data_IF_542146806323
#
_entry.id   IF_542146806323
#
_cell.length_a   1.000
_cell.length_b   1.000
_cell.length_c   1.000
_cell.angle_alpha   90.00
_cell.angle_beta   90.00
_cell.angle_gamma   90.00
#
_symmetry.space_group_name_H-M   'P 1'
#
loop_
_entity.id
_entity.type
_entity.pdbx_description
1 polymer ?
#
# COMPACT_ATOMS: atom_id res chain seq x y z
N UNK A 1 2.03 18.55 2.68
CA UNK A 1 1.34 20.12 2.93
C UNK A 1 1.26 20.91 4.49
N UNK A 2 0.72 21.51 4.98
CA UNK A 2 0.63 22.55 6.33
C UNK A 2 1.21 21.28 7.30
N UNK A 3 1.90 21.69 8.36
CA UNK A 3 2.61 20.70 9.75
C UNK A 3 2.94 19.34 8.80
N UNK A 4 3.09 18.72 7.73
CA UNK A 4 3.79 17.50 7.44
C UNK A 4 5.19 17.64 8.10
N UNK A 5 5.55 16.33 8.32
CA UNK A 5 6.65 16.83 8.79
C UNK A 5 7.66 14.96 8.12
N UNK A 6 8.79 14.91 7.66
CA UNK A 6 9.22 13.89 7.52
C UNK A 6 10.59 13.99 8.42
N UNK A 7 10.46 12.61 9.00
CA UNK A 7 12.21 12.44 10.15
C UNK A 7 12.95 11.74 9.15
N UNK A 8 14.04 11.68 9.89
CA UNK A 8 15.62 11.10 9.53
C UNK A 8 15.45 10.09 8.51
N UNK A 9 16.08 10.08 7.29
CA UNK A 9 16.61 8.87 6.73
C UNK A 9 15.04 8.31 6.19
N UNK A 10 14.05 9.18 5.83
CA UNK A 10 12.77 8.40 4.80
C UNK A 10 13.47 8.58 3.72
N UNK A 11 12.68 7.79 2.78
CA UNK A 11 12.74 8.04 1.46
C UNK A 11 11.21 8.08 1.09
N UNK A 12 11.12 9.16 -0.22
CA UNK A 12 10.04 9.79 -0.54
C UNK A 12 9.72 9.85 -1.52
N UNK A 13 9.00 9.38 -2.68
CA UNK A 13 9.12 9.18 -4.12
C UNK A 13 8.64 10.26 -5.02
N UNK A 14 8.30 10.33 -6.24
CA UNK A 14 7.67 11.25 -6.85
C UNK A 14 6.10 11.45 -6.64
N UNK A 15 5.79 12.71 -6.72
CA UNK A 15 4.26 12.77 -6.71
C UNK A 15 3.88 12.40 -5.55
N UNK A 16 4.28 12.45 -4.61
CA UNK A 16 3.48 11.99 -2.75
C UNK A 16 3.33 13.22 -2.69
N UNK A 17 1.76 12.52 -2.06
CA UNK A 17 0.81 13.63 -1.45
C UNK A 17 0.84 13.37 -0.20
N UNK A 18 1.48 14.53 0.76
CA UNK A 18 1.23 14.64 2.37
C UNK A 18 0.35 15.21 3.10
N UNK A 19 -1.04 15.35 3.11
CA UNK A 19 -1.81 16.40 3.79
C UNK A 19 -1.25 16.55 5.09
N UNK A 20 -2.56 17.85 5.49
CA UNK A 20 -2.20 18.28 6.50
C UNK A 20 -1.63 17.23 8.04
N UNK A 21 -0.68 17.84 8.73
CA UNK A 21 -0.39 17.16 9.78
C UNK A 21 0.10 15.26 9.48
N UNK A 22 0.63 15.66 8.34
CA UNK A 22 0.99 13.65 8.30
C UNK A 22 2.54 14.07 8.45
N UNK A 23 2.94 13.05 9.72
CA UNK A 23 4.24 12.85 10.11
C UNK A 23 4.75 11.51 9.25
N UNK A 24 5.68 11.53 9.54
CA UNK A 24 6.49 10.29 8.80
C UNK A 24 7.56 10.05 9.91
N UNK A 25 7.59 8.99 10.23
CA UNK A 25 8.45 8.44 11.55
C UNK A 25 9.56 7.94 10.52
N UNK A 26 10.72 7.76 11.17
CA UNK A 26 12.06 7.93 10.90
C UNK A 26 12.50 6.21 9.69
N UNK A 27 13.03 6.66 8.98
CA UNK A 27 13.43 5.59 7.72
C UNK A 27 11.92 4.79 7.15
N UNK A 28 11.46 5.74 6.92
CA UNK A 28 9.63 5.43 6.44
C UNK A 28 10.63 5.63 5.00
N UNK A 29 9.94 4.38 4.16
CA UNK A 29 9.89 4.16 2.69
C UNK A 29 8.87 4.54 1.82
N UNK A 30 8.52 5.56 1.42
CA UNK A 30 7.14 6.30 0.11
C UNK A 30 7.32 6.39 -0.75
N UNK A 31 6.76 5.07 -1.84
CA UNK A 31 6.67 4.65 -3.45
C UNK A 31 6.28 6.43 -4.08
N UNK A 32 6.28 5.98 -5.29
CA UNK A 32 5.89 7.20 -6.26
C UNK A 32 4.24 7.09 -5.92
N UNK A 33 4.06 8.41 -5.77
CA UNK A 33 2.17 8.47 -6.14
C UNK A 33 1.74 8.15 -5.11
N UNK A 34 2.24 8.24 -3.92
CA UNK A 34 1.34 7.98 -2.47
C UNK A 34 0.34 9.62 -2.69
N UNK A 35 -0.76 9.14 -1.54
CA UNK A 35 -1.55 10.05 -1.07
C UNK A 35 -1.49 9.48 0.66
N UNK A 36 -1.34 9.92 1.38
CA UNK A 36 -1.47 10.27 2.83
C UNK A 36 -2.51 11.28 3.54
N UNK A 37 -3.52 10.98 3.52
CA UNK A 37 -4.81 11.19 4.09
C UNK A 37 -4.57 12.09 5.70
N UNK A 38 -4.75 13.49 5.67
CA UNK A 38 -4.99 14.48 7.03
C UNK A 38 -4.78 13.74 8.21
N UNK A 39 -3.99 13.96 9.10
CA UNK A 39 -3.75 13.62 10.33
C UNK A 39 -3.37 12.03 10.69
N UNK A 40 -3.25 11.70 9.28
CA UNK A 40 -2.53 10.41 9.46
C UNK A 40 -0.66 10.28 10.06
N UNK A 41 -0.94 9.19 10.57
CA UNK A 41 0.99 8.82 10.85
C UNK A 41 1.40 7.60 10.57
N UNK A 42 2.84 7.62 9.80
CA UNK A 42 3.62 6.14 9.37
C UNK A 42 4.49 6.15 10.23
N UNK A 43 4.38 5.36 10.90
CA UNK A 43 5.50 4.27 12.12
C UNK A 43 6.88 4.36 11.23
N UNK A 44 7.67 4.55 12.02
CA UNK A 44 8.78 4.51 11.75
C UNK A 44 9.66 2.59 10.95
N UNK A 45 10.14 2.82 9.55
CA UNK A 45 10.80 1.64 9.13
C UNK A 45 9.59 1.01 8.68
N UNK A 46 8.15 1.63 8.21
CA UNK A 46 7.13 0.97 7.41
C UNK A 46 7.50 1.73 5.93
N UNK A 47 7.24 0.75 5.37
CA UNK A 47 6.99 0.96 3.69
C UNK A 47 6.08 1.32 3.35
N UNK A 48 5.13 2.25 2.45
CA UNK A 48 4.11 2.52 1.24
C UNK A 48 3.90 2.35 0.22
N UNK A 49 3.69 0.99 -0.51
CA UNK A 49 3.95 0.68 -2.14
C UNK A 49 3.08 2.31 -2.66
N UNK A 50 3.86 2.10 -4.10
CA UNK A 50 3.45 3.16 -4.90
C UNK A 50 1.85 3.18 -5.48
N UNK A 51 1.23 4.09 -5.44
CA UNK A 51 -0.53 5.02 -5.95
C UNK A 51 -0.95 4.10 -4.71
N UNK A 52 -0.38 3.70 -3.46
CA UNK A 52 -1.63 3.46 -2.40
C UNK A 52 -2.19 4.51 -1.37
N UNK A 53 -3.16 4.69 -1.72
CA UNK A 53 -3.98 5.92 -0.72
C UNK A 53 -4.19 5.22 0.52
N UNK A 54 -3.82 6.26 1.40
CA UNK A 54 -4.16 5.89 2.94
C UNK A 54 -5.04 7.26 3.69
N UNK A 55 -6.26 6.63 3.79
CA UNK A 55 -7.79 7.59 4.56
C UNK A 55 -6.96 8.79 5.58
N UNK A 56 -7.85 9.87 5.56
CA UNK A 56 -7.43 10.33 7.39
C UNK A 56 -7.46 10.04 8.38
N UNK A 57 -6.81 10.24 9.51
CA UNK A 57 -7.15 10.02 10.91
C UNK A 57 -6.24 8.10 10.89
N UNK A 58 -5.24 7.60 9.96
CA UNK A 58 -5.21 6.57 9.87
C UNK A 58 -3.53 6.30 10.32
N UNK A 59 -2.94 5.65 11.38
CA UNK A 59 -2.24 4.95 11.72
C UNK A 59 -1.49 3.77 10.99
N UNK A 60 -0.10 4.48 10.21
CA UNK A 60 -0.30 2.91 9.84
C UNK A 60 1.35 2.78 10.19
N UNK A 61 0.90 1.16 10.69
CA UNK A 61 1.83 0.72 11.51
C UNK A 61 2.09 -0.55 11.03
N UNK A 62 2.04 -1.01 9.93
CA UNK A 62 2.26 -2.33 8.57
C UNK A 62 2.81 -1.88 7.47
N UNK A 63 3.47 -2.55 6.53
CA UNK A 63 3.86 -1.88 5.51
C UNK A 63 2.33 -1.95 4.71
N UNK A 64 2.19 -1.87 3.76
CA UNK A 64 1.19 -1.33 2.51
C UNK A 64 1.61 -1.36 1.15
N UNK A 65 1.12 -2.37 1.09
CA UNK A 65 0.88 -2.81 -0.52
C UNK A 65 1.23 -1.87 -1.95
N UNK A 66 1.42 -2.04 -2.76
CA UNK A 66 1.13 -1.05 -4.15
C UNK A 66 -0.05 -0.95 -3.87
N UNK A 67 -0.97 -0.05 -4.78
CA UNK A 67 -2.16 0.50 -5.34
C UNK A 67 -3.43 -0.03 -3.89
N UNK A 68 -2.71 0.02 -2.66
CA UNK A 68 -3.92 -0.70 -1.49
C UNK A 68 -4.29 1.11 -1.31
N UNK A 69 -5.72 0.73 -0.79
CA UNK A 69 -6.67 1.71 0.22
C UNK A 69 -6.45 1.45 1.30
N UNK A 70 -6.26 2.27 1.87
CA UNK A 70 -6.46 1.84 3.64
C UNK A 70 -6.95 2.96 4.29
N UNK A 71 -7.51 2.54 5.28
CA UNK A 71 -8.24 3.10 6.28
C UNK A 71 -8.48 2.71 7.65
N UNK A 72 -8.88 3.51 8.51
CA UNK A 72 -8.92 3.41 10.00
C UNK A 72 -8.25 3.55 10.92
N UNK A 73 -7.95 4.10 12.63
CA UNK A 73 -6.94 3.93 13.87
C UNK A 73 -5.29 3.04 13.34
N UNK A 74 -5.99 1.86 13.31
CA UNK A 74 -4.76 1.07 12.99
C UNK A 74 -5.00 0.56 11.75
N UNK A 75 -4.30 1.09 10.60
CA UNK A 75 -4.52 0.95 9.27
C UNK A 75 -4.88 -0.99 8.91
N UNK A 76 -6.35 -0.75 8.23
CA UNK A 76 -7.07 -2.07 7.38
C UNK A 76 -6.97 -1.78 6.08
N UNK A 77 -6.71 -3.21 5.78
CA UNK A 77 -6.58 -2.66 4.01
C UNK A 77 -8.30 -3.10 3.75
N UNK A 78 -8.59 -2.35 2.74
CA UNK A 78 -10.00 -1.98 2.24
C UNK A 78 -10.10 -2.16 0.81
N UNK A 79 -9.21 -2.88 -0.11
CA UNK A 79 -9.37 -2.84 -1.40
C UNK A 79 -7.79 -2.47 -1.75
N UNK A 80 -8.30 -2.09 -3.21
CA UNK A 80 -7.27 -1.14 -4.27
C UNK A 80 -7.72 0.10 -4.53
N UNK A 81 -7.39 0.91 -4.64
CA UNK A 81 -7.15 2.20 -5.04
C UNK A 81 -7.72 2.48 -6.55
N UNK A 82 -9.05 1.53 -6.48
CA UNK A 82 -9.71 1.86 -7.91
C UNK A 82 -9.37 3.46 -8.82
N UNK A 83 -10.22 4.23 -7.81
CA UNK A 83 -10.36 5.92 -8.46
C UNK A 83 -8.72 6.16 -8.35
N UNK A 84 -7.42 6.06 -7.90
CA UNK A 84 -6.36 6.73 -8.26
C UNK A 84 -5.66 5.47 -9.68
N UNK A 85 -6.15 4.40 -9.69
CA UNK A 85 -5.82 3.52 -11.18
C UNK A 85 -6.59 4.50 -12.23
N UNK A 86 -7.70 4.36 -11.98
CA UNK A 86 -8.74 5.20 -13.13
C UNK A 86 -8.07 6.58 -13.48
N UNK A 87 -7.73 7.50 -12.65
CA UNK A 87 -7.08 8.91 -13.14
C UNK A 87 -5.88 8.72 -13.50
N UNK A 88 -5.05 7.69 -13.39
CA UNK A 88 -4.04 7.07 -14.28
C UNK A 88 -4.05 6.74 -15.84
N UNK A 89 -5.59 6.07 -16.04
CA UNK A 89 -5.73 5.44 -17.13
C UNK A 89 -5.09 4.37 -17.44
N UNK A 90 -5.06 3.45 -16.23
CA UNK A 90 -4.79 2.41 -15.79
C UNK A 90 -6.26 0.94 -17.09
N UNK A 91 -5.79 0.91 -18.12
CA UNK A 91 -6.91 0.23 -18.36
C UNK A 91 -8.00 -1.03 -17.18
N UNK A 92 -9.27 -1.16 -17.35
CA UNK A 92 -10.09 -1.73 -17.19
C UNK A 92 -9.68 -3.09 -17.20
N UNK A 93 -9.15 -3.93 -17.85
CA UNK A 93 -8.71 -5.06 -17.97
C UNK A 93 -7.68 -5.42 -16.89
N UNK A 94 -6.74 -4.69 -16.37
CA UNK A 94 -5.27 -4.85 -15.99
C UNK A 94 -5.76 -4.32 -14.67
N UNK A 95 -7.13 -3.34 -14.48
CA UNK A 95 -7.42 -3.34 -12.91
C UNK A 95 -8.09 -4.60 -12.35
N UNK A 96 -9.02 -5.18 -13.11
CA UNK A 96 -9.76 -6.46 -13.45
C UNK A 96 -8.59 -7.42 -12.81
N UNK A 97 -7.72 -7.77 -13.21
CA UNK A 97 -6.69 -8.89 -13.00
C UNK A 97 -5.66 -8.55 -11.67
N UNK A 98 -5.70 -7.02 -11.35
CA UNK A 98 -5.18 -6.65 -10.07
C UNK A 98 -6.21 -7.15 -9.11
N UNK A 99 -7.07 -6.96 -9.13
CA UNK A 99 -8.24 -7.05 -8.15
C UNK A 99 -8.40 -8.36 -8.04
N UNK A 100 -8.37 -9.33 -9.43
CA UNK A 100 -8.73 -10.96 -8.78
C UNK A 100 -7.68 -11.63 -8.37
N UNK A 101 -6.04 -11.10 -8.52
CA UNK A 101 -5.09 -11.50 -7.95
C UNK A 101 -5.57 -10.87 -6.33
N UNK A 102 -5.38 -9.44 -5.87
CA UNK A 102 -5.72 -8.93 -4.54
C UNK A 102 -7.02 -10.48 -4.12
N UNK A 103 -7.62 -10.83 -4.50
CA UNK A 103 -8.94 -11.51 -3.98
C UNK A 103 -8.51 -12.83 -3.22
N UNK A 104 -7.56 -13.21 -4.35
CA UNK A 104 -6.52 -14.31 -4.20
C UNK A 104 -5.32 -14.40 -2.89
N UNK A 105 -4.32 -13.49 -3.15
CA UNK A 105 -3.69 -13.39 -1.84
C UNK A 105 -4.65 -12.92 -0.03
N UNK A 106 -5.46 -12.31 -0.76
CA UNK A 106 -6.32 -11.93 0.66
C UNK A 106 -7.57 -13.03 0.92
N UNK A 107 -7.45 -13.95 0.64
CA UNK A 107 -8.60 -14.71 0.56
C UNK A 107 -9.07 -15.73 1.78
N UNK A 108 -7.71 -15.42 2.24
CA UNK A 108 -7.98 -15.90 4.33
C UNK A 108 -6.13 -15.41 4.95
N UNK A 109 -6.49 -15.42 6.12
CA UNK A 109 -5.22 -15.00 7.24
C UNK A 109 -4.20 -15.74 6.37
N UNK A 110 -3.74 -16.97 5.88
CA UNK A 110 -2.91 -17.44 5.39
C UNK A 110 -2.02 -16.96 4.28
N UNK A 111 -1.50 -15.73 4.50
CA UNK A 111 -0.27 -14.77 3.41
C UNK A 111 0.32 -16.12 2.74
N UNK A 112 0.78 -16.77 3.14
CA UNK A 112 1.88 -17.58 2.85
C UNK A 112 1.69 -18.38 1.72
N UNK A 113 0.81 -19.42 2.05
CA UNK A 113 -0.31 -20.24 1.49
C UNK A 113 -1.39 -19.64 0.34
N UNK A 114 -2.04 -18.73 0.31
CA UNK A 114 -2.38 -17.55 -0.81
C UNK A 114 -1.10 -17.20 -1.78
N UNK A 115 -0.10 -16.85 -1.32
CA UNK A 115 1.37 -16.24 -2.40
C UNK A 115 1.50 -17.65 -2.79
N UNK A 116 1.66 -18.73 -2.64
CA UNK A 116 2.40 -19.95 -2.90
C UNK A 116 1.52 -20.47 -4.40
N UNK A 117 0.23 -20.41 -3.67
CA UNK A 117 -0.78 -21.19 -4.63
C UNK A 117 -1.74 -19.75 -5.51
N UNK A 118 -0.82 -18.71 -5.76
CA UNK A 118 -1.67 -17.74 -6.57
C UNK A 118 -1.20 -17.90 -8.29
N UNK A 119 -2.37 -18.10 -9.36
CA UNK A 119 -2.30 -18.78 -10.28
C UNK A 119 -0.89 -17.64 -11.24
N UNK A 120 -0.29 -18.63 -11.73
CA UNK A 120 0.68 -18.23 -12.60
C UNK A 120 1.06 -17.10 -13.74
N UNK A 121 -0.36 -17.38 -14.15
CA UNK A 121 -0.87 -15.97 -15.13
C UNK A 121 -1.04 -14.85 -14.64
N UNK A 122 -1.73 -14.94 -13.76
CA UNK A 122 -2.20 -13.82 -12.35
C UNK A 122 -0.58 -13.15 -11.96
N UNK A 123 0.48 -13.96 -11.92
CA UNK A 123 2.12 -13.77 -11.34
C UNK A 123 2.60 -12.92 -12.79
N UNK A 124 2.37 -13.20 -13.66
CA UNK A 124 2.96 -12.63 -15.04
C UNK A 124 2.59 -11.21 -15.54
N UNK A 125 1.35 -10.74 -14.74
CA UNK A 125 0.55 -9.37 -14.93
C UNK A 125 1.79 -8.32 -14.52
N UNK A 126 2.08 -6.98 -15.31
CA UNK A 126 2.71 -6.33 -14.70
C UNK A 126 2.10 -5.63 -13.09
N UNK A 127 1.38 -4.97 -13.24
CA UNK A 127 0.48 -4.45 -11.95
C UNK A 127 0.71 -5.59 -10.76
N UNK A 128 0.41 -7.34 -11.33
CA UNK A 128 0.10 -8.26 -9.69
C UNK A 128 1.65 -8.31 -9.31
N UNK A 129 2.62 -7.84 -10.20
CA UNK A 129 4.17 -9.00 -9.83
C UNK A 129 5.22 -7.41 -9.47
N UNK A 130 4.33 -6.39 -9.32
CA UNK A 130 4.55 -5.13 -8.60
C UNK A 130 4.41 -5.55 -7.39
N UNK A 131 3.16 -6.13 -6.99
CA UNK A 131 2.36 -6.30 -5.74
C UNK A 131 3.31 -7.22 -4.95
N UNK A 132 3.58 -8.37 -5.80
CA UNK A 132 4.16 -9.79 -5.19
C UNK A 132 5.72 -9.30 -4.77
N UNK A 133 5.94 -8.48 -5.80
CA UNK A 133 8.16 -8.26 -5.96
C UNK A 133 7.95 -7.22 -4.49
N UNK A 134 7.26 -6.42 -4.18
CA UNK A 134 7.05 -5.46 -2.74
C UNK A 134 6.74 -6.35 -1.59
N UNK A 135 5.68 -7.26 -1.75
CA UNK A 135 5.79 -8.45 -0.57
C UNK A 135 7.29 -8.74 -0.67
N UNK A 136 8.13 -9.47 -1.03
CA UNK A 136 9.07 -10.41 -1.38
C UNK A 136 10.20 -10.03 -1.19
N UNK A 137 9.98 -8.50 -1.49
CA UNK A 137 11.62 -7.91 -1.41
C UNK A 137 12.16 -7.27 0.18
N UNK A 138 11.50 -7.57 0.82
CA UNK A 138 11.32 -6.92 2.38
C UNK A 138 10.40 -7.81 3.60
N UNK A 139 10.87 -8.38 4.24
CA UNK A 139 9.63 -9.53 4.93
C UNK A 139 9.86 -8.92 6.69
N UNK A 140 10.90 -8.08 6.87
CA UNK A 140 11.01 -7.65 8.20
C UNK A 140 9.88 -7.21 9.27
N UNK A 141 9.00 -6.64 8.68
CA UNK A 141 7.42 -6.02 8.56
C UNK A 141 6.29 -7.00 8.43
N UNK A 142 5.20 -7.23 9.03
CA UNK A 142 4.31 -7.25 8.28
C UNK A 142 3.51 -6.73 7.72
N UNK A 143 2.86 -7.49 6.53
CA UNK A 143 1.94 -6.79 5.66
C UNK A 143 0.59 -6.49 6.06
N UNK A 144 0.09 -4.82 6.57
CA UNK A 144 -1.47 -5.00 6.39
C UNK A 144 -1.93 -5.55 5.30
N UNK A 145 -3.03 -5.67 6.10
CA UNK A 145 -4.02 -7.17 5.31
C UNK A 145 -5.74 -6.32 5.71
N UNK A 146 -7.25 -7.18 5.30
CA UNK A 146 -8.45 -6.80 5.67
C UNK A 146 -8.88 -7.31 7.05
N UNK A 147 -7.79 -8.57 7.46
CA UNK A 147 -7.90 -9.27 8.98
C UNK A 147 -7.07 -8.33 9.88
N UNK A 148 -6.31 -7.45 9.61
CA UNK A 148 -5.28 -6.45 10.57
C UNK A 148 -6.27 -6.07 11.63
N UNK A 149 -6.19 -6.52 12.74
CA UNK A 149 -6.42 -5.69 14.03
C UNK A 149 -5.89 -4.52 14.74
#
# INVERSE_FOLDING_TARGET
MVSAHIAHDCFVGDNVILANSVPLGGHAYIEDNVIIGGNSAVQQFTRVGRSAMIGGMCGVVRDIIPYAMVHGNRSKLQGLNLIGLRRKNIPNIDIMILNDAYKEIFKNENLTDNLNNLNKDLRKHKLVSEVLNFIEKDKKRPICTPFSK
#
